data_IF_722406249028
#
_entry.id   IF_722406249028
#
_cell.length_a   1.000
_cell.length_b   1.000
_cell.length_c   1.000
_cell.angle_alpha   90.00
_cell.angle_beta   90.00
_cell.angle_gamma   90.00
#
_symmetry.space_group_name_H-M   'P 1'
#
loop_
_entity.id
_entity.type
_entity.pdbx_description
1 polymer ?
#
# COMPACT_ATOMS: atom_id res chain seq x y z
N UNK A 1 5.95 -11.16 -15.31
CA UNK A 1 6.36 -10.65 -14.49
C UNK A 1 4.81 -10.15 -13.84
N UNK A 2 4.41 -9.00 -14.56
CA UNK A 2 3.28 -8.68 -14.12
C UNK A 2 1.52 -9.45 -14.28
N UNK A 3 1.77 -10.29 -14.72
CA UNK A 3 0.44 -10.76 -15.03
C UNK A 3 0.30 -12.37 -13.76
N UNK A 4 1.75 -12.62 -13.33
CA UNK A 4 1.74 -13.46 -12.13
C UNK A 4 1.29 -12.56 -11.07
N UNK A 5 1.84 -11.40 -10.80
CA UNK A 5 1.56 -10.99 -9.51
C UNK A 5 0.41 -9.66 -9.72
N UNK A 6 -0.65 -9.48 -10.64
CA UNK A 6 -1.61 -9.26 -10.58
C UNK A 6 -2.41 -10.44 -10.24
N UNK A 7 -2.45 -12.01 -10.93
CA UNK A 7 -3.15 -12.45 -10.41
C UNK A 7 -3.70 -13.74 -9.08
N UNK A 8 -2.13 -13.14 -8.36
CA UNK A 8 -2.25 -13.58 -7.00
C UNK A 8 -3.36 -12.46 -6.05
N UNK A 9 -3.28 -11.02 -6.44
CA UNK A 9 -3.79 -10.08 -6.00
C UNK A 9 -5.33 -10.52 -6.26
N UNK A 10 -5.93 -11.00 -7.40
CA UNK A 10 -7.29 -11.01 -7.94
C UNK A 10 -7.41 -12.73 -7.22
N UNK A 11 -6.62 -13.91 -6.64
CA UNK A 11 -6.94 -14.60 -5.98
C UNK A 11 -7.63 -14.39 -4.75
N UNK A 12 -6.16 -13.45 -4.11
CA UNK A 12 -6.78 -12.67 -3.00
C UNK A 12 -8.42 -12.08 -2.61
N UNK A 13 -8.11 -11.41 -3.91
CA UNK A 13 -9.58 -10.38 -3.77
C UNK A 13 -11.18 -11.56 -3.54
N UNK A 14 -10.67 -12.47 -4.52
CA UNK A 14 -12.04 -13.33 -4.99
C UNK A 14 -12.25 -14.11 -3.44
N UNK A 15 -10.97 -14.71 -2.65
CA UNK A 15 -11.34 -15.66 -1.32
C UNK A 15 -12.08 -14.49 -0.69
N UNK A 16 -11.52 -12.88 -0.36
CA UNK A 16 -12.43 -11.62 0.20
C UNK A 16 -13.93 -12.01 0.13
N UNK A 17 -13.94 -11.59 -1.12
CA UNK A 17 -15.29 -12.02 -1.69
C UNK A 17 -16.40 -13.26 -0.94
N UNK A 18 -15.91 -14.33 -1.27
CA UNK A 18 -16.10 -15.59 -0.81
C UNK A 18 -16.70 -15.26 0.67
N UNK A 19 -15.45 -15.07 1.49
CA UNK A 19 -16.03 -14.79 2.87
C UNK A 19 -16.72 -13.81 3.08
N UNK A 20 -16.88 -12.69 3.12
CA UNK A 20 -17.71 -11.72 2.56
C UNK A 20 -19.13 -12.30 2.59
N UNK A 21 -19.52 -12.55 0.99
CA UNK A 21 -20.84 -13.31 0.63
C UNK A 21 -21.06 -13.87 1.37
N UNK A 22 -20.46 -14.93 1.84
CA UNK A 22 -20.94 -15.81 3.02
C UNK A 22 -21.62 -15.46 4.47
N UNK A 23 -20.56 -14.77 5.12
CA UNK A 23 -20.76 -14.17 6.36
C UNK A 23 -21.67 -12.84 6.52
N UNK A 24 -21.55 -12.30 5.56
CA UNK A 24 -22.99 -11.21 5.93
C UNK A 24 -23.87 -11.47 5.88
N UNK A 25 -24.71 -12.48 5.14
CA UNK A 25 -26.19 -13.05 5.51
C UNK A 25 -26.43 -13.77 6.59
N UNK A 26 -25.61 -14.03 7.15
CA UNK A 26 -25.49 -14.66 9.05
C UNK A 26 -25.78 -13.68 9.81
N UNK A 27 -24.96 -12.75 9.56
CA UNK A 27 -24.61 -11.42 10.09
C UNK A 27 -25.68 -10.40 10.36
N UNK A 28 -26.39 -10.49 9.86
CA UNK A 28 -28.08 -9.87 9.27
C UNK A 28 -29.02 -10.64 9.70
N UNK A 29 -29.15 -11.52 9.28
CA UNK A 29 -30.10 -12.81 9.80
C UNK A 29 -30.43 -12.78 11.65
N UNK A 30 -31.85 -12.59 12.00
CA UNK A 30 -32.24 -12.25 13.17
C UNK A 30 -31.86 -13.59 13.91
N UNK A 31 -32.20 -14.56 13.25
CA UNK A 31 -32.57 -15.60 13.65
C UNK A 31 -31.18 -16.89 13.97
N UNK A 32 -29.79 -16.14 13.45
CA UNK A 32 -28.84 -16.49 13.46
C UNK A 32 -27.91 -15.31 14.63
N UNK A 33 -27.38 -14.59 13.64
CA UNK A 33 -25.74 -13.64 15.06
C UNK A 33 -26.97 -12.45 14.74
N UNK A 34 -27.78 -11.60 13.98
CA UNK A 34 -28.33 -10.45 14.47
C UNK A 34 -27.59 -9.62 15.14
N UNK A 35 -26.71 -9.36 14.18
CA UNK A 35 -25.47 -8.22 14.29
C UNK A 35 -26.34 -7.17 13.64
N UNK A 36 -27.08 -7.18 12.92
CA UNK A 36 -27.93 -5.77 12.17
C UNK A 36 -27.20 -4.56 12.05
N UNK A 37 -27.17 -3.66 12.65
CA UNK A 37 -25.94 -2.59 12.00
C UNK A 37 -24.82 -2.52 12.61
N UNK A 38 -24.38 -3.70 14.02
CA UNK A 38 -23.45 -3.61 14.03
C UNK A 38 -22.24 -4.21 13.38
N UNK A 39 -22.36 -5.01 12.27
CA UNK A 39 -22.12 -5.69 11.37
C UNK A 39 -21.31 -4.42 10.34
N UNK A 40 -21.26 -3.15 10.71
CA UNK A 40 -20.62 -1.86 9.98
C UNK A 40 -19.38 -1.71 11.02
N UNK A 41 -19.21 -2.09 12.80
CA UNK A 41 -18.31 -1.95 13.40
C UNK A 41 -17.52 -2.87 12.93
N UNK A 42 -17.80 -4.26 12.12
CA UNK A 42 -16.82 -5.46 11.89
C UNK A 42 -16.47 -4.64 10.49
N UNK A 43 -16.90 -4.66 10.00
CA UNK A 43 -16.46 -3.84 8.41
C UNK A 43 -15.28 -2.97 8.63
N UNK A 44 -15.91 -1.64 9.50
CA UNK A 44 -14.77 -0.31 10.06
C UNK A 44 -13.55 -1.35 10.57
N UNK A 45 -13.75 -2.36 11.39
CA UNK A 45 -12.14 -2.70 12.41
C UNK A 45 -11.83 -3.31 11.09
N UNK A 46 -12.18 -4.16 10.24
CA UNK A 46 -11.34 -4.85 9.06
C UNK A 46 -10.75 -3.46 8.36
N UNK A 47 -11.55 -2.81 8.06
CA UNK A 47 -10.52 -1.78 7.22
C UNK A 47 -9.88 -0.81 8.21
N UNK A 48 -10.11 -0.75 9.27
CA UNK A 48 -9.06 0.22 9.99
C UNK A 48 -7.69 -0.94 10.37
N UNK A 49 -7.79 -2.21 10.11
CA UNK A 49 -6.45 -2.80 10.46
C UNK A 49 -5.85 -3.17 9.25
N UNK A 50 -6.44 -3.32 8.23
CA UNK A 50 -5.91 -2.73 6.38
C UNK A 50 -4.89 -1.42 6.36
N UNK A 51 -5.89 -0.46 7.15
CA UNK A 51 -5.69 0.50 6.68
C UNK A 51 -3.93 0.60 7.68
N UNK A 52 -3.77 0.21 8.66
CA UNK A 52 -3.06 0.49 9.41
C UNK A 52 -1.87 -0.63 8.90
N UNK A 53 -1.96 -1.86 8.66
CA UNK A 53 -1.11 -2.61 7.94
C UNK A 53 -0.63 -1.39 6.15
N UNK A 54 -1.40 -1.21 5.55
CA UNK A 54 -1.06 -0.04 4.58
C UNK A 54 -0.58 0.71 5.07
N UNK A 55 -0.67 1.67 6.00
CA UNK A 55 0.23 2.65 6.64
C UNK A 55 1.66 2.52 7.12
N UNK A 56 1.78 1.19 7.67
CA UNK A 56 3.61 0.75 7.88
C UNK A 56 4.00 0.12 6.70
N UNK A 57 3.51 -0.51 5.47
CA UNK A 57 4.33 -1.40 4.66
C UNK A 57 4.17 -0.90 3.35
N UNK A 58 3.01 0.13 3.05
CA UNK A 58 2.79 0.87 1.43
C UNK A 58 3.74 1.99 1.32
N UNK A 59 5.01 1.89 0.61
CA UNK A 59 6.01 2.96 0.20
C UNK A 59 4.68 3.95 -0.15
N UNK A 60 5.18 5.37 0.14
CA UNK A 60 4.10 5.61 -1.37
C UNK A 60 4.82 5.79 -2.51
N UNK A 61 4.16 5.63 -3.60
CA UNK A 61 5.27 5.87 -5.07
C UNK A 61 5.01 7.05 -5.73
N UNK A 62 3.69 7.88 -5.37
CA UNK A 62 3.54 8.47 -5.70
C UNK A 62 4.75 9.84 -6.01
N UNK A 63 5.26 10.20 -7.57
CA UNK A 63 5.50 11.11 -7.98
C UNK A 63 7.27 10.61 -8.36
N UNK A 64 7.18 9.12 -7.52
CA UNK A 64 8.53 8.71 -8.63
C UNK A 64 8.64 7.88 -10.02
N UNK A 65 9.46 8.23 -10.98
CA UNK A 65 9.72 7.37 -12.06
C UNK A 65 9.97 5.55 -11.02
N UNK A 66 9.16 4.64 -12.49
CA UNK A 66 9.88 3.50 -12.25
C UNK A 66 11.58 3.05 -11.94
N UNK A 67 12.19 3.96 -12.94
CA UNK A 67 13.79 4.28 -12.72
C UNK A 67 14.09 4.58 -11.17
N UNK A 68 13.71 5.28 -10.96
CA UNK A 68 13.86 5.99 -9.50
C UNK A 68 13.66 5.08 -8.43
N UNK A 69 12.41 4.44 -8.56
CA UNK A 69 11.73 3.55 -7.71
C UNK A 69 13.19 2.22 -7.44
N UNK A 70 13.63 1.61 -8.50
CA UNK A 70 14.14 0.52 -8.90
C UNK A 70 15.47 0.70 -8.32
N UNK A 71 16.18 2.27 -8.22
CA UNK A 71 17.62 2.44 -7.29
C UNK A 71 17.38 2.70 -6.18
N UNK A 72 16.02 3.09 -5.50
CA UNK A 72 16.00 3.53 -4.31
C UNK A 72 15.86 1.52 -3.38
N UNK A 73 15.27 0.71 -4.17
CA UNK A 73 15.26 -0.61 -3.96
C UNK A 73 16.68 -1.09 -3.66
N UNK A 74 17.39 -0.83 -4.38
CA UNK A 74 18.70 -1.20 -4.71
C UNK A 74 19.35 -0.56 -3.28
N UNK A 75 19.13 0.31 -3.02
CA UNK A 75 19.83 1.43 -1.65
C UNK A 75 19.21 0.83 -0.73
N UNK A 76 18.25 -0.14 -0.28
CA UNK A 76 17.45 -0.57 0.37
C UNK A 76 17.27 0.34 1.38
N UNK A 77 16.31 1.44 0.90
CA UNK A 77 15.70 2.59 1.80
C UNK A 77 14.41 1.86 1.93
N UNK A 78 14.22 2.83 3.31
CA UNK A 78 12.91 2.31 4.23
C UNK A 78 11.66 2.92 3.84
N UNK A 79 10.91 2.07 3.20
CA UNK A 79 9.63 2.23 2.43
C UNK A 79 9.30 3.72 2.71
N UNK A 80 9.03 4.31 4.35
CA UNK A 80 9.06 5.45 4.50
C UNK A 80 9.77 6.85 3.80
N UNK A 81 10.84 6.69 3.80
CA UNK A 81 12.04 7.60 3.26
C UNK A 81 12.23 7.84 1.68
N UNK A 82 11.44 7.38 0.68
CA UNK A 82 11.53 7.50 -0.63
C UNK A 82 11.65 8.55 -1.07
N UNK A 83 10.13 9.92 -0.39
CA UNK A 83 10.03 11.04 -0.64
C UNK A 83 11.23 11.67 0.10
N UNK A 84 11.69 11.17 1.33
CA UNK A 84 13.12 12.00 1.44
C UNK A 84 14.20 11.76 0.95
N UNK A 85 14.56 10.55 0.18
CA UNK A 85 15.63 10.03 -0.69
C UNK A 85 15.83 10.91 -1.84
N UNK A 86 14.63 11.28 -2.42
CA UNK A 86 14.57 11.67 -3.50
C UNK A 86 14.98 13.66 -3.60
N UNK A 87 14.15 13.81 -2.61
CA UNK A 87 14.50 14.97 -2.29
C UNK A 87 16.04 15.16 -1.78
N UNK A 88 17.31 14.42 -1.13
CA UNK A 88 18.32 14.37 -1.05
C UNK A 88 19.21 14.32 -2.56
N UNK A 89 18.62 13.02 -3.14
CA UNK A 89 19.61 13.19 -4.66
C UNK A 89 19.14 13.82 -5.56
N UNK A 90 17.90 14.87 -5.59
CA UNK A 90 18.31 15.89 -5.96
C UNK A 90 18.90 16.97 -5.74
N UNK A 91 18.94 17.27 -4.89
CA UNK A 91 19.73 18.54 -3.75
C UNK A 91 21.40 18.19 -3.73
N UNK A 92 21.99 16.49 -3.91
CA UNK A 92 22.88 16.19 -4.34
C UNK A 92 23.48 16.59 -5.59
N UNK A 93 22.49 16.01 -6.36
CA UNK A 93 22.73 16.46 -7.90
C UNK A 93 23.18 17.64 -8.66
N UNK A 94 21.99 17.92 -7.95
CA UNK A 94 22.24 19.95 -8.16
C UNK A 94 23.64 20.00 -7.39
N UNK A 95 24.09 19.89 -5.91
CA UNK A 95 25.12 20.39 -5.58
C UNK A 95 26.53 20.19 -6.14
N UNK A 96 26.25 18.90 -6.65
CA UNK A 96 27.46 18.11 -7.74
C UNK A 96 27.36 19.02 -9.06
N UNK A 97 26.48 19.51 -9.48
CA UNK A 97 26.61 20.66 -10.94
C UNK A 97 27.06 21.76 -10.46
N UNK A 98 26.65 22.11 -9.49
CA UNK A 98 27.21 23.68 -9.08
C UNK A 98 28.32 23.39 -8.67
N UNK A 99 29.29 22.54 -8.27
CA UNK A 99 30.95 22.26 -7.90
C UNK A 99 31.86 21.93 -9.30
N UNK A 100 31.42 22.01 -10.15
CA UNK A 100 31.77 21.72 -11.45
C UNK A 100 31.64 22.88 -12.42
N UNK A 101 31.69 23.59 -12.11
CA UNK A 101 31.87 25.31 -12.85
C UNK A 101 33.07 26.56 -12.46
N UNK A 102 33.96 26.47 -13.28
CA UNK A 102 35.30 27.63 -13.01
C UNK A 102 36.03 27.35 -12.50
N UNK A 103 37.05 27.84 -12.67
CA UNK A 103 37.71 28.22 -14.09
C UNK A 103 38.51 27.69 -15.24
#
# INVERSE_FOLDING_TARGET
LLIKTVNIGRAAYNVTNIIFGSFTPYMINPSAWNWGTKTAFFAAGMNTLALIWIFFRLPEPSGLSYAEIDKLFEERVGARSFQKHKVIAVEAEDVGVVEVKHP
#
